data_IF_486493815544
#
_entry.id   IF_486493815544
#
_cell.length_a   1.000
_cell.length_b   1.000
_cell.length_c   1.000
_cell.angle_alpha   90.00
_cell.angle_beta   90.00
_cell.angle_gamma   90.00
#
_symmetry.space_group_name_H-M   'P 1'
#
loop_
_entity.id
_entity.type
_entity.pdbx_description
1 polymer ?
#
# COMPACT_ATOMS: atom_id res chain seq x y z
N UNK A 1 8.63 -23.17 18.03
CA UNK A 1 10.37 -22.92 18.03
C UNK A 1 10.77 -21.06 17.18
N UNK A 2 11.47 -21.02 18.08
CA UNK A 2 11.62 -19.03 18.20
C UNK A 2 12.00 -18.84 16.50
N UNK A 3 11.83 -18.19 15.68
CA UNK A 3 12.54 -17.34 14.26
C UNK A 3 13.66 -17.00 15.12
N UNK A 4 14.84 -17.37 13.75
CA UNK A 4 16.26 -16.76 14.05
C UNK A 4 16.25 -15.39 13.22
N UNK A 5 17.05 -14.57 13.92
CA UNK A 5 17.37 -13.38 13.96
C UNK A 5 17.99 -13.23 12.66
N UNK A 6 18.47 -12.36 11.80
CA UNK A 6 19.24 -12.23 10.66
C UNK A 6 20.83 -12.52 11.04
N UNK A 7 21.16 -11.70 12.24
CA UNK A 7 22.06 -11.59 12.71
C UNK A 7 22.57 -13.24 13.35
N UNK A 8 21.80 -13.98 13.63
CA UNK A 8 21.88 -15.43 13.88
C UNK A 8 21.84 -16.21 12.39
N UNK A 9 21.24 -15.81 11.40
CA UNK A 9 21.41 -16.97 10.35
C UNK A 9 22.84 -16.41 9.26
N UNK A 10 23.01 -15.49 9.70
CA UNK A 10 24.84 -14.99 9.31
C UNK A 10 25.85 -15.86 9.98
N UNK A 11 25.22 -16.00 11.47
CA UNK A 11 26.00 -16.66 12.29
C UNK A 11 26.32 -18.33 11.87
N UNK A 12 25.06 -19.05 11.74
CA UNK A 12 25.06 -20.27 11.01
C UNK A 12 25.25 -20.43 9.35
N UNK A 13 25.65 -19.63 8.84
CA UNK A 13 26.06 -19.91 7.60
C UNK A 13 27.54 -19.73 7.45
N UNK A 14 27.80 -19.40 8.22
CA UNK A 14 29.37 -18.66 8.71
C UNK A 14 29.88 -19.89 9.11
N UNK A 15 29.15 -20.09 10.26
CA UNK A 15 29.98 -21.61 10.95
C UNK A 15 29.35 -23.12 10.75
N UNK A 16 28.73 -22.97 10.17
CA UNK A 16 28.42 -24.32 9.56
C UNK A 16 28.26 -24.61 8.46
N UNK A 17 28.26 -24.02 7.28
CA UNK A 17 27.57 -24.08 5.98
C UNK A 17 28.98 -23.74 4.93
N UNK A 18 29.44 -22.60 4.99
CA UNK A 18 30.62 -21.99 4.23
C UNK A 18 31.80 -21.77 5.58
N UNK A 19 32.00 -22.01 6.68
CA UNK A 19 33.38 -22.54 7.59
C UNK A 19 34.06 -20.84 7.31
N UNK A 20 33.63 -19.89 6.92
CA UNK A 20 34.20 -18.18 6.42
C UNK A 20 34.04 -17.05 6.99
N UNK A 21 34.13 -16.48 8.13
CA UNK A 21 33.93 -15.29 8.88
C UNK A 21 34.16 -14.29 8.29
N UNK A 22 34.66 -14.06 6.96
CA UNK A 22 35.31 -12.80 6.65
C UNK A 22 34.00 -12.61 5.12
N UNK A 23 32.75 -13.12 5.12
CA UNK A 23 31.97 -12.87 4.24
C UNK A 23 30.80 -12.53 5.11
N UNK A 24 30.62 -11.94 6.25
CA UNK A 24 29.74 -11.36 6.82
C UNK A 24 28.96 -10.47 6.17
N UNK A 25 29.14 -9.68 5.02
CA UNK A 25 28.77 -8.76 4.22
C UNK A 25 27.89 -9.07 3.21
N UNK A 26 28.81 -10.20 2.42
CA UNK A 26 28.12 -10.87 1.69
C UNK A 26 26.53 -12.02 1.73
N UNK A 27 27.09 -12.58 3.00
CA UNK A 27 26.03 -13.14 3.62
C UNK A 27 24.94 -12.12 4.31
N UNK A 28 24.79 -11.30 4.76
CA UNK A 28 23.87 -10.19 4.78
C UNK A 28 23.02 -9.64 3.70
N UNK A 29 23.71 -9.56 2.44
CA UNK A 29 23.37 -9.01 1.08
C UNK A 29 22.48 -10.76 0.67
N UNK A 30 22.74 -11.44 0.95
CA UNK A 30 22.44 -13.26 0.29
C UNK A 30 21.37 -13.02 1.11
N UNK A 31 20.67 -13.13 2.46
CA UNK A 31 19.60 -12.98 3.42
C UNK A 31 18.47 -12.41 2.45
N UNK A 32 18.63 -11.09 1.88
CA UNK A 32 17.34 -10.32 1.63
C UNK A 32 17.36 -10.65 0.40
N UNK A 33 18.01 -11.19 -0.60
CA UNK A 33 18.16 -11.56 -1.99
C UNK A 33 17.23 -13.02 -1.56
N UNK A 34 17.45 -13.92 -0.69
CA UNK A 34 16.82 -15.26 -0.75
C UNK A 34 15.35 -15.29 -0.07
N UNK A 35 14.91 -14.14 0.95
CA UNK A 35 13.79 -13.81 0.99
C UNK A 35 12.82 -13.38 -0.51
N UNK A 36 13.67 -12.57 -1.29
CA UNK A 36 13.22 -12.42 -2.59
C UNK A 36 12.96 -13.48 -3.65
N UNK A 37 13.94 -14.31 -3.20
CA UNK A 37 13.79 -15.42 -4.28
C UNK A 37 12.78 -16.43 -3.69
N UNK A 38 12.70 -16.64 -2.69
CA UNK A 38 11.29 -17.38 -1.80
C UNK A 38 10.30 -16.88 -2.12
N UNK A 39 9.93 -15.51 -2.23
CA UNK A 39 8.61 -14.89 -2.30
C UNK A 39 8.07 -14.66 -4.00
N UNK A 40 9.49 -14.86 -4.53
CA UNK A 40 9.17 -15.25 -6.22
C UNK A 40 8.47 -16.38 -6.31
N UNK A 41 9.87 -17.54 -5.94
CA UNK A 41 9.26 -18.82 -6.34
C UNK A 41 7.94 -19.50 -5.88
N UNK A 42 7.49 -18.76 -4.53
CA UNK A 42 6.44 -19.47 -3.92
C UNK A 42 5.21 -19.06 -4.70
N UNK A 43 5.51 -17.26 -5.35
CA UNK A 43 4.45 -16.72 -6.34
C UNK A 43 4.02 -17.90 -7.43
N UNK A 44 5.37 -17.79 -7.79
CA UNK A 44 5.36 -18.70 -9.50
C UNK A 44 4.72 -20.16 -9.12
N UNK A 45 4.74 -20.42 -8.30
CA UNK A 45 3.77 -22.16 -7.53
C UNK A 45 2.60 -21.65 -6.78
N UNK A 46 2.01 -20.39 -7.45
CA UNK A 46 0.50 -19.95 -6.73
C UNK A 46 0.35 -20.50 -5.86
N UNK A 47 0.80 -19.80 -4.79
CA UNK A 47 0.91 -19.95 -3.33
C UNK A 47 1.59 -18.44 -2.62
N UNK A 48 0.83 -18.18 -1.95
CA UNK A 48 1.58 -17.24 -0.93
C UNK A 48 1.41 -17.50 0.96
N UNK A 49 2.42 -17.18 1.53
CA UNK A 49 2.21 -17.02 2.34
C UNK A 49 1.45 -16.37 3.45
N UNK A 50 0.73 -17.09 4.32
CA UNK A 50 -0.12 -16.21 5.28
C UNK A 50 0.55 -15.34 6.00
N UNK A 51 1.41 -14.94 6.68
CA UNK A 51 1.89 -14.20 7.55
C UNK A 51 2.13 -12.31 6.67
N UNK A 52 2.30 -12.74 5.40
CA UNK A 52 2.48 -11.57 4.39
C UNK A 52 1.16 -10.93 4.03
N UNK A 53 -0.58 -11.46 4.62
CA UNK A 53 -1.13 -10.81 4.35
C UNK A 53 -1.48 -10.27 5.47
N UNK A 54 -1.83 -8.53 5.30
CA UNK A 54 -1.95 -7.31 5.97
C UNK A 54 -2.71 -6.78 5.94
N UNK A 55 -3.71 -6.27 6.51
CA UNK A 55 -4.16 -5.08 6.49
C UNK A 55 -3.88 -4.03 7.10
N UNK A 56 -4.18 -2.85 6.16
CA UNK A 56 -4.23 -1.58 6.43
C UNK A 56 -5.14 -0.65 6.92
N UNK A 57 -5.48 0.53 7.22
CA UNK A 57 -6.44 1.60 7.01
C UNK A 57 -6.02 2.75 7.07
N UNK A 58 -6.88 3.50 5.97
CA UNK A 58 -5.88 5.28 5.81
C UNK A 58 -7.62 5.97 6.11
N UNK A 59 -7.46 7.16 5.92
CA UNK A 59 -8.76 8.16 5.43
C UNK A 59 -8.53 8.44 4.28
N UNK A 60 -9.99 8.93 3.90
CA UNK A 60 -9.80 9.74 2.40
C UNK A 60 -9.49 11.38 2.89
N UNK A 61 -9.72 11.71 4.47
CA UNK A 61 -9.31 12.98 4.19
C UNK A 61 -8.20 13.03 5.46
N UNK A 62 -7.54 14.45 5.10
CA UNK A 62 -6.20 14.57 6.52
C UNK A 62 -6.23 15.83 6.25
N UNK A 63 -5.91 16.48 8.02
CA UNK A 63 -6.35 17.65 8.59
C UNK A 63 -5.33 17.51 9.18
N UNK A 64 -4.73 18.89 9.15
CA UNK A 64 -3.89 19.57 9.50
C UNK A 64 -3.51 21.08 10.37
N UNK A 65 -3.03 21.73 10.59
CA UNK A 65 -2.90 23.08 11.19
C UNK A 65 -2.69 24.03 10.08
N UNK A 66 -2.50 25.11 10.00
CA UNK A 66 -2.36 26.35 9.09
C UNK A 66 -1.82 27.61 9.54
N UNK A 67 -0.70 28.33 8.99
CA UNK A 67 -0.87 29.64 9.39
C UNK A 67 -0.77 30.35 7.55
N UNK A 68 -0.99 31.53 7.62
CA UNK A 68 -1.27 32.48 6.07
C UNK A 68 -0.01 33.27 5.83
N UNK A 69 0.49 33.07 5.51
CA UNK A 69 1.54 34.56 5.12
C UNK A 69 1.58 35.64 4.16
N UNK A 70 1.91 36.75 3.96
CA UNK A 70 1.33 37.99 3.19
C UNK A 70 1.46 37.71 1.83
N UNK A 71 2.19 36.27 1.16
CA UNK A 71 1.84 36.30 -0.33
C UNK A 71 0.57 34.88 -0.35
N UNK A 72 -0.58 35.03 0.39
CA UNK A 72 -1.38 33.84 0.27
C UNK A 72 -0.45 32.36 0.35
N UNK A 73 0.22 32.59 0.92
CA UNK A 73 1.29 31.00 1.38
C UNK A 73 0.65 30.48 2.84
N UNK A 74 -0.04 29.65 2.72
CA UNK A 74 -0.50 28.51 3.72
C UNK A 74 0.97 27.53 4.37
N UNK A 75 1.29 27.77 5.09
CA UNK A 75 2.00 26.69 5.59
C UNK A 75 1.55 25.67 6.51
N UNK A 76 1.84 24.19 6.42
CA UNK A 76 1.04 23.19 6.73
C UNK A 76 2.46 22.18 7.20
N UNK A 77 1.62 21.37 7.75
CA UNK A 77 2.58 20.19 8.08
C UNK A 77 2.62 18.83 7.42
N UNK A 78 1.68 18.73 5.84
CA UNK A 78 1.91 17.43 5.23
C UNK A 78 1.53 18.32 3.91
N UNK A 79 2.00 17.96 3.07
CA UNK A 79 2.29 17.51 1.25
C UNK A 79 0.77 17.68 0.56
N UNK A 80 0.51 18.40 0.52
CA UNK A 80 -0.98 18.57 -0.62
C UNK A 80 -0.83 18.95 -2.14
N UNK A 81 -0.80 17.70 -2.88
CA UNK A 81 -0.79 17.95 -3.82
C UNK A 81 -1.70 19.22 -4.79
N UNK A 82 -1.38 19.65 -6.00
CA UNK A 82 -2.26 20.52 -6.92
C UNK A 82 -3.65 19.65 -7.36
N UNK A 83 -4.95 20.58 -7.04
CA UNK A 83 -5.96 20.15 -7.37
C UNK A 83 -6.57 19.05 -6.67
N UNK A 84 -5.87 19.08 -5.43
CA UNK A 84 -6.53 18.61 -4.53
C UNK A 84 -8.05 19.56 -3.84
N UNK A 85 -8.57 18.82 -3.44
CA UNK A 85 -9.94 19.71 -2.60
C UNK A 85 -9.72 20.14 -0.81
N UNK A 86 -9.42 21.13 -0.53
CA UNK A 86 -9.57 21.44 0.75
C UNK A 86 -10.85 22.21 1.22
N UNK A 87 -11.03 21.87 2.55
CA UNK A 87 -11.56 22.82 3.09
C UNK A 87 -11.15 23.52 4.34
N UNK A 88 -11.20 24.81 5.16
CA UNK A 88 -10.81 25.28 6.23
C UNK A 88 -11.95 25.77 7.00
N UNK A 89 -11.60 25.32 8.03
CA UNK A 89 -11.91 26.05 9.55
C UNK A 89 -11.17 26.48 10.51
N UNK A 90 -11.69 27.06 11.65
CA UNK A 90 -11.19 27.98 12.62
C UNK A 90 -11.90 27.46 14.12
N UNK A 91 -11.27 28.07 14.96
CA UNK A 91 -11.62 27.68 16.14
C UNK A 91 -12.44 29.46 16.55
N UNK A 92 -12.00 30.31 15.82
CA UNK A 92 -12.25 31.94 16.02
C UNK A 92 -12.86 32.40 14.29
N UNK A 93 -12.13 33.17 13.81
CA UNK A 93 -12.20 34.37 12.94
C UNK A 93 -11.14 34.16 11.90
N UNK A 94 -11.35 33.50 10.31
CA UNK A 94 -10.82 33.20 9.35
C UNK A 94 -9.73 34.34 8.99
N UNK A 95 -8.49 34.32 8.20
CA UNK A 95 -7.96 35.16 7.60
C UNK A 95 -8.74 35.78 6.29
N UNK A 96 -9.53 37.28 6.38
CA UNK A 96 -10.19 37.97 4.72
C UNK A 96 -9.75 36.88 3.39
N UNK A 97 -10.74 36.79 2.99
CA UNK A 97 -10.75 35.71 1.82
C UNK A 97 -11.25 34.79 1.82
N UNK A 98 -11.09 33.82 2.85
CA UNK A 98 -11.92 32.68 3.12
C UNK A 98 -13.04 32.80 3.62
N UNK A 99 -13.60 31.60 4.04
CA UNK A 99 -14.75 31.29 4.21
C UNK A 99 -15.00 29.56 4.17
N UNK A 100 -15.25 29.61 5.56
CA UNK A 100 -15.78 28.68 6.61
C UNK A 100 -16.91 27.53 5.59
N UNK A 101 -16.38 25.96 5.86
CA UNK A 101 -17.09 25.27 4.81
C UNK A 101 -17.31 25.16 3.48
N UNK A 102 -16.20 25.91 2.86
CA UNK A 102 -16.11 26.46 1.66
C UNK A 102 -14.87 25.64 0.63
N UNK A 103 -15.33 25.30 -0.48
CA UNK A 103 -14.71 24.36 -0.90
C UNK A 103 -13.67 24.94 -2.17
N UNK A 104 -12.22 24.68 -1.31
CA UNK A 104 -10.95 25.53 -1.97
C UNK A 104 -10.28 24.20 -2.92
N UNK A 105 -9.51 24.70 -3.30
CA UNK A 105 -8.25 23.62 -4.43
C UNK A 105 -7.05 24.19 -4.09
N UNK A 106 -6.16 23.11 -3.67
CA UNK A 106 -4.93 23.35 -3.46
C UNK A 106 -4.10 23.85 -4.55
N UNK A 107 -3.03 24.87 -4.76
CA UNK A 107 -1.82 25.24 -5.36
C UNK A 107 -0.62 24.15 -4.70
N UNK A 108 0.24 23.52 -4.84
CA UNK A 108 1.44 23.00 -4.13
C UNK A 108 2.30 24.12 -4.66
N UNK A 109 2.57 24.61 -3.84
CA UNK A 109 4.24 25.96 -3.77
C UNK A 109 5.49 24.71 -3.29
N UNK A 110 5.22 24.37 -2.56
CA UNK A 110 6.34 23.18 -1.53
C UNK A 110 5.93 21.78 -1.10
N UNK A 111 6.66 21.36 -0.15
CA UNK A 111 6.06 19.92 0.35
C UNK A 111 5.37 20.57 1.80
N UNK A 112 5.41 21.67 2.13
CA UNK A 112 4.49 22.40 3.20
C UNK A 112 3.81 23.44 3.19
N UNK A 113 4.04 23.77 2.06
CA UNK A 113 3.05 25.03 1.66
C UNK A 113 2.16 25.10 0.42
N UNK A 114 1.27 25.62 0.20
CA UNK A 114 0.30 25.44 -0.98
C UNK A 114 -0.40 26.76 -0.62
N UNK A 115 -0.85 27.37 -2.17
CA UNK A 115 -1.92 28.56 -2.18
C UNK A 115 -3.24 27.36 -2.57
N UNK A 116 -4.10 28.67 -2.50
CA UNK A 116 -5.89 27.79 -2.83
C UNK A 116 -6.46 28.43 -3.60
N UNK A 117 -7.10 28.20 -4.41
CA UNK A 117 -8.33 28.79 -5.63
C UNK A 117 -9.18 28.09 -5.71
N UNK A 118 -10.09 29.25 -5.71
CA UNK A 118 -11.55 28.97 -5.88
C UNK A 118 -12.37 27.85 -6.99
N UNK A 119 -11.44 26.96 -7.57
CA UNK A 119 -12.02 25.90 -8.58
C UNK A 119 -10.43 25.13 -8.91
N UNK A 120 -10.98 24.11 -9.30
CA UNK A 120 -10.42 22.69 -9.41
C UNK A 120 -9.24 23.35 -10.88
N UNK A 121 -10.19 23.80 -11.99
CA UNK A 121 -9.80 24.45 -13.27
C UNK A 121 -8.59 26.00 -12.83
N UNK A 122 -8.93 26.33 -11.61
CA UNK A 122 -8.11 27.79 -11.50
C UNK A 122 -6.86 27.55 -10.40
N UNK A 123 -6.58 26.34 -10.17
CA UNK A 123 -5.75 25.68 -9.30
C UNK A 123 -4.61 24.83 -10.32
N UNK A 124 -4.87 24.58 -11.28
CA UNK A 124 -3.80 24.38 -12.42
C UNK A 124 -3.62 25.46 -13.17
N UNK A 125 -4.14 26.51 -13.64
CA UNK A 125 -3.92 27.72 -13.64
C UNK A 125 -2.78 28.19 -13.35
N UNK A 126 -3.11 28.20 -11.94
CA UNK A 126 -2.25 29.37 -10.72
C UNK A 126 -3.20 30.42 -9.90
N UNK A 127 -4.46 30.82 -10.76
CA UNK A 127 -5.30 31.45 -10.17
C UNK A 127 -5.67 31.52 -8.68
N UNK A 128 -4.89 32.04 -8.02
CA UNK A 128 -4.96 32.37 -6.13
C UNK A 128 -6.17 33.31 -6.15
N UNK A 129 -6.57 32.20 -4.48
CA UNK A 129 -7.64 33.76 -3.44
C UNK A 129 -6.60 34.08 -3.02
N UNK A 130 -6.63 35.45 -3.09
CA UNK A 130 -6.43 36.46 -2.14
C UNK A 130 -7.11 36.25 -0.94
N UNK A 131 -5.64 36.26 0.11
CA UNK A 131 -5.86 36.35 1.61
C UNK A 131 -5.18 37.40 2.46
N UNK A 132 -6.06 38.16 3.15
CA UNK A 132 -5.34 39.52 3.91
C UNK A 132 -4.66 38.53 4.82
N UNK A 133 -3.53 37.98 5.43
CA UNK A 133 -2.92 38.05 6.09
C UNK A 133 -3.21 38.97 8.00
N UNK A 134 -3.34 38.54 8.99
CA UNK A 134 -3.70 39.30 10.34
C UNK A 134 -4.37 39.13 10.66
N UNK A 135 -5.66 39.41 10.06
CA UNK A 135 -7.30 39.03 10.21
C UNK A 135 -7.68 38.05 10.90
N UNK A 136 -6.87 36.89 10.75
CA UNK A 136 -7.60 35.16 12.09
C UNK A 136 -7.35 35.58 12.71
N UNK A 137 -8.22 35.12 13.95
CA UNK A 137 -7.66 34.46 15.14
C UNK A 137 -8.07 32.76 15.49
N UNK A 138 -7.63 32.76 16.51
CA UNK A 138 -7.58 31.38 16.80
C UNK A 138 -6.99 30.55 15.92
N UNK A 139 -7.26 28.72 15.90
CA UNK A 139 -6.41 27.91 15.59
C UNK A 139 -7.24 27.33 14.15
N UNK A 140 -6.03 27.91 12.54
CA UNK A 140 -7.01 27.34 11.40
C UNK A 140 -6.88 26.02 11.19
N UNK A 141 -7.51 25.60 11.11
CA UNK A 141 -7.01 23.81 10.24
C UNK A 141 -7.58 23.85 9.04
N UNK A 142 -6.75 23.50 8.05
CA UNK A 142 -7.23 22.98 6.42
C UNK A 142 -7.23 21.03 6.68
N UNK A 143 -8.87 20.80 6.42
CA UNK A 143 -8.61 19.55 5.58
C UNK A 143 -8.48 19.25 4.24
N UNK A 144 -7.76 18.25 3.60
CA UNK A 144 -8.15 18.14 2.54
C UNK A 144 -8.69 16.70 2.05
N UNK A 145 -9.32 16.48 0.69
CA UNK A 145 -9.89 15.31 0.72
C UNK A 145 -9.04 14.50 -0.45
N UNK A 146 -8.75 13.72 -0.16
CA UNK A 146 -7.88 12.78 -0.62
C UNK A 146 -8.43 11.82 -1.95
N UNK A 147 -8.43 12.12 -3.23
CA UNK A 147 -8.45 11.78 -4.34
C UNK A 147 -7.38 9.82 -4.29
N UNK A 148 -6.45 10.35 -3.93
CA UNK A 148 -5.07 9.52 -4.11
C UNK A 148 -4.75 9.13 -2.95
N UNK A 149 -4.92 8.06 -2.61
CA UNK A 149 -4.23 7.73 -1.14
C UNK A 149 -2.96 6.42 -1.91
N UNK A 150 -1.99 6.94 -0.46
CA UNK A 150 -0.77 5.70 -0.63
C UNK A 150 -0.46 4.22 -0.63
N UNK A 151 0.05 3.85 -1.47
CA UNK A 151 0.21 2.45 -1.03
C UNK A 151 0.74 2.15 -0.18
N UNK A 152 0.64 0.89 0.90
CA UNK A 152 1.70 0.40 1.74
C UNK A 152 2.60 0.14 1.35
N UNK A 153 3.61 0.75 2.20
CA UNK A 153 5.05 0.27 1.76
C UNK A 153 4.70 -1.33 1.64
N UNK A 154 6.00 -1.58 0.93
CA UNK A 154 6.25 -3.23 -0.03
C UNK A 154 5.62 -3.61 -0.76
N UNK A 155 3.66 -3.21 -0.33
CA UNK A 155 2.73 -3.86 -1.37
C UNK A 155 3.13 -4.46 -2.62
N UNK A 156 2.77 -5.69 -2.36
CA UNK A 156 3.01 -6.95 -3.56
C UNK A 156 2.11 -6.48 -4.63
N UNK A 157 0.85 -6.87 -3.92
CA UNK A 157 -0.67 -6.76 -4.29
C UNK A 157 -1.51 -6.49 -3.90
N UNK A 158 -2.92 -5.58 -4.23
CA UNK A 158 -3.82 -5.46 -2.89
C UNK A 158 -5.21 -6.13 -3.66
N UNK A 159 -5.22 -7.23 -3.13
CA UNK A 159 -6.63 -7.93 -3.14
C UNK A 159 -7.94 -7.59 -2.73
N UNK A 160 -7.96 -6.50 -1.82
CA UNK A 160 -9.35 -6.23 -1.40
C UNK A 160 -9.47 -4.76 -0.82
N UNK A 161 -9.79 -3.78 -1.29
CA UNK A 161 -9.95 -2.48 -1.04
C UNK A 161 -11.50 -2.03 -0.51
N UNK A 162 -11.64 -1.44 0.78
CA UNK A 162 -13.10 -1.72 1.01
C UNK A 162 -13.28 0.21 1.81
N UNK A 163 -14.25 0.65 1.58
CA UNK A 163 -14.68 1.53 1.99
C UNK A 163 -15.81 1.57 3.45
N UNK A 164 -15.27 2.13 4.29
CA UNK A 164 -16.25 1.99 5.31
C UNK A 164 -16.96 3.73 5.81
N UNK A 165 -18.11 3.36 5.88
CA UNK A 165 -18.95 4.75 6.46
C UNK A 165 -20.12 3.92 7.48
N UNK A 166 -19.99 4.76 8.75
CA UNK A 166 -20.48 3.83 9.72
C UNK A 166 -20.47 2.51 9.99
N UNK A 167 -21.41 1.72 10.14
CA UNK A 167 -21.84 0.67 9.85
C UNK A 167 -21.84 -0.20 8.72
N UNK A 168 -21.43 0.81 7.80
CA UNK A 168 -21.27 0.18 5.98
C UNK A 168 -19.95 -0.35 6.12
N UNK A 169 -19.59 -1.74 5.20
CA UNK A 169 -18.57 -1.91 4.60
C UNK A 169 -18.93 -1.87 3.15
N UNK A 170 -18.19 -1.75 2.19
CA UNK A 170 -18.31 -1.87 0.86
C UNK A 170 -16.89 -1.73 -0.02
N UNK A 171 -17.17 -2.72 -0.58
CA UNK A 171 -15.80 -2.94 -1.26
C UNK A 171 -15.75 -2.21 -2.73
N UNK A 172 -14.56 -1.64 -2.82
CA UNK A 172 -14.37 -0.62 -3.90
C UNK A 172 -14.09 -1.41 -5.32
N UNK A 173 -14.62 -1.15 -6.49
CA UNK A 173 -14.20 -2.09 -7.13
C UNK A 173 -13.01 -1.76 -8.07
N UNK A 174 -11.97 -2.83 -7.86
CA UNK A 174 -10.59 -2.51 -8.98
C UNK A 174 -10.89 -1.89 -10.31
N UNK A 175 -10.63 -1.31 -10.82
CA UNK A 175 -11.14 -0.44 -12.44
C UNK A 175 -9.30 -0.14 -12.53
N UNK A 176 -8.83 -1.12 -14.19
CA UNK A 176 -7.78 -0.83 -15.17
C UNK A 176 -7.87 0.84 -15.17
N UNK A 177 -6.65 1.21 -15.47
CA UNK A 177 -6.52 2.89 -15.82
C UNK A 177 -6.79 3.14 -16.93
N UNK A 178 -6.97 2.15 -17.84
CA UNK A 178 -7.26 2.36 -19.41
C UNK A 178 -9.31 2.99 -19.09
N UNK A 179 -9.38 2.02 -17.90
CA UNK A 179 -10.96 2.13 -18.16
C UNK A 179 -11.38 2.95 -17.34
N UNK A 180 -10.57 3.69 -16.15
CA UNK A 180 -10.46 4.77 -15.64
C UNK A 180 -10.52 5.90 -16.06
N UNK A 181 -9.49 6.29 -17.13
CA UNK A 181 -9.65 7.58 -18.34
C UNK A 181 -10.84 7.45 -18.95
N UNK A 182 -11.13 6.38 -19.80
CA UNK A 182 -12.51 6.34 -20.38
C UNK A 182 -13.71 6.66 -19.44
N UNK A 183 -13.96 6.10 -18.31
CA UNK A 183 -15.60 6.38 -17.48
C UNK A 183 -15.20 7.83 -16.42
N UNK A 184 -13.69 8.39 -16.19
CA UNK A 184 -13.80 9.76 -15.63
C UNK A 184 -12.73 9.94 -16.40
N UNK A 185 -13.51 11.24 -17.35
CA UNK A 185 -12.78 11.88 -18.37
C UNK A 185 -12.07 12.74 -17.61
N UNK A 186 -10.77 13.27 -17.91
CA UNK A 186 -9.82 14.06 -17.63
C UNK A 186 -10.63 15.63 -17.59
N UNK A 187 -10.55 16.05 -16.28
CA UNK A 187 -11.47 17.25 -16.13
C UNK A 187 -13.00 16.85 -15.37
N UNK A 188 -13.32 15.84 -15.09
CA UNK A 188 -14.70 15.32 -14.63
C UNK A 188 -14.11 14.94 -13.23
N UNK A 189 -13.39 15.34 -12.59
CA UNK A 189 -12.29 14.80 -11.77
C UNK A 189 -13.58 16.25 -10.26
N UNK A 190 -14.22 17.01 -10.98
CA UNK A 190 -15.06 17.57 -9.68
C UNK A 190 -16.51 16.98 -9.61
N UNK A 191 -16.50 15.58 -9.46
CA UNK A 191 -18.03 14.91 -9.35
C UNK A 191 -16.87 14.34 -7.94
N UNK A 192 -17.46 15.45 -6.91
CA UNK A 192 -17.56 14.74 -5.14
C UNK A 192 -18.43 13.66 -5.21
N UNK A 193 -18.24 13.02 -4.26
CA UNK A 193 -19.26 12.31 -3.51
C UNK A 193 -18.46 10.87 -3.29
N UNK A 194 -19.67 9.88 -3.07
CA UNK A 194 -18.79 8.57 -2.56
C UNK A 194 -18.23 7.84 -3.95
N UNK A 195 -17.01 7.18 -3.47
CA UNK A 195 -16.21 6.37 -3.70
C UNK A 195 -16.68 4.73 -4.27
N UNK A 196 -16.67 4.72 -5.29
CA UNK A 196 -17.28 3.27 -5.39
C UNK A 196 -16.27 2.35 -6.37
N UNK A 197 -15.51 2.83 -7.03
CA UNK A 197 -13.88 2.24 -7.83
C UNK A 197 -12.54 3.08 -7.19
N UNK A 198 -11.88 2.23 -7.85
CA UNK A 198 -10.43 2.95 -7.08
C UNK A 198 -9.42 1.92 -8.76
N UNK A 199 -8.94 2.98 -9.26
CA UNK A 199 -7.31 2.28 -10.09
C UNK A 199 -5.99 2.23 -9.20
N UNK A 200 -5.54 1.53 -9.79
CA UNK A 200 -3.91 0.84 -8.89
C UNK A 200 -2.96 1.30 -9.86
N UNK A 201 -2.17 2.55 -9.16
CA UNK A 201 -1.02 2.56 -9.87
C UNK A 201 0.43 2.46 -9.14
N UNK A 202 1.40 2.55 -9.57
CA UNK A 202 2.60 1.90 -8.91
C UNK A 202 3.02 2.14 -7.14
N UNK A 203 2.54 3.86 -7.17
CA UNK A 203 3.05 4.16 -5.68
C UNK A 203 1.42 4.27 -4.66
N UNK A 204 0.21 4.22 -5.67
CA UNK A 204 -1.00 5.09 -5.11
C UNK A 204 -2.04 4.34 -5.48
N UNK A 205 -3.14 4.12 -4.76
CA UNK A 205 -4.74 4.55 -5.63
C UNK A 205 -5.30 5.54 -6.09
N UNK A 206 -5.85 5.32 -6.93
CA UNK A 206 -7.07 6.66 -7.20
C UNK A 206 -7.93 6.29 -7.25
N UNK A 207 -9.31 7.28 -6.88
CA UNK A 207 -10.43 6.85 -6.32
C UNK A 207 -10.84 7.52 -7.07
N UNK A 208 -12.16 7.06 -7.98
CA UNK A 208 -13.01 7.09 -8.71
C UNK A 208 -14.10 8.76 -8.68
N UNK A 209 -13.99 9.42 -7.76
CA UNK A 209 -14.54 10.58 -6.44
C UNK A 209 -13.93 11.01 -5.90
N UNK A 210 -13.96 12.53 -5.76
CA UNK A 210 -13.07 12.86 -4.42
C UNK A 210 -14.02 12.86 -3.49
N UNK A 211 -13.59 12.14 -2.14
CA UNK A 211 -15.00 12.46 -1.03
C UNK A 211 -15.68 13.18 -1.02
N UNK A 212 -16.78 13.19 -0.76
CA UNK A 212 -17.27 14.14 0.19
C UNK A 212 -17.77 14.21 1.36
N UNK A 213 -16.89 13.08 2.19
CA UNK A 213 -16.90 13.19 3.66
C UNK A 213 -15.57 11.82 3.73
N UNK A 214 -15.36 12.53 4.81
CA UNK A 214 -14.73 10.98 6.01
C UNK A 214 -14.50 10.40 5.80
N UNK A 215 -13.95 9.24 4.57
CA UNK A 215 -14.32 7.24 5.19
C UNK A 215 -13.24 7.04 5.54
N UNK A 216 -12.76 5.80 6.00
CA UNK A 216 -11.78 5.00 6.20
C UNK A 216 -12.24 3.63 5.42
N UNK A 217 -10.90 3.73 4.58
CA UNK A 217 -10.49 2.84 3.77
C UNK A 217 -9.47 1.53 4.04
N UNK A 218 -9.82 0.63 4.15
CA UNK A 218 -9.46 -0.90 4.67
C UNK A 218 -8.93 -1.35 3.31
N UNK A 219 -7.35 -1.37 3.56
CA UNK A 219 -6.72 -2.14 2.38
C UNK A 219 -6.34 -3.16 3.01
N UNK A 220 -6.87 -4.32 1.97
CA UNK A 220 -5.91 -5.82 2.60
C UNK A 220 -4.72 -6.18 1.36
N UNK A 221 -3.92 -6.32 1.60
CA UNK A 221 -2.94 -6.84 0.55
C UNK A 221 -1.57 -7.78 1.12
N UNK A 222 -0.96 -8.35 -0.24
CA UNK A 222 0.06 -9.06 0.54
C UNK A 222 1.19 -8.10 0.58
N UNK A 223 1.76 -8.65 1.19
CA UNK A 223 3.44 -7.99 1.08
C UNK A 223 4.75 -8.31 0.95
N UNK A 224 5.59 -8.35 0.39
CA UNK A 224 7.16 -8.23 0.40
C UNK A 224 7.72 -8.87 1.30
N UNK A 225 8.23 -10.01 1.64
CA UNK A 225 9.27 -10.44 3.05
C UNK A 225 10.37 -9.33 2.84
N UNK A 226 10.51 -8.94 4.13
CA UNK A 226 11.96 -8.17 4.48
C UNK A 226 12.26 -8.47 5.95
N UNK A 227 13.64 -7.89 5.99
CA UNK A 227 14.10 -7.54 7.32
C UNK A 227 14.26 -5.89 7.62
N UNK A 228 13.58 -5.71 8.70
CA UNK A 228 13.75 -4.40 8.82
C UNK A 228 15.34 -3.86 9.48
N UNK A 229 15.77 -4.86 10.10
CA UNK A 229 17.17 -4.29 10.09
C UNK A 229 17.96 -5.72 11.05
N UNK A 230 19.44 -6.06 11.19
CA UNK A 230 19.92 -6.94 11.45
C UNK A 230 19.54 -8.12 12.87
N UNK A 231 18.96 -7.16 13.95
CA UNK A 231 18.44 -7.75 14.75
C UNK A 231 17.36 -8.52 14.68
N UNK A 232 16.28 -8.24 13.75
CA UNK A 232 14.63 -8.36 12.75
C UNK A 232 14.68 -9.76 12.78
N UNK A 233 13.58 -10.52 13.28
CA UNK A 233 13.35 -11.98 12.49
C UNK A 233 12.58 -11.77 10.82
N UNK A 234 12.79 -12.78 10.08
CA UNK A 234 11.69 -12.40 8.67
C UNK A 234 10.20 -12.41 9.35
N UNK A 235 9.34 -11.98 8.14
CA UNK A 235 7.68 -11.63 8.32
C UNK A 235 7.34 -12.91 8.50
N UNK A 236 8.01 -14.25 8.24
CA UNK A 236 7.50 -15.49 7.97
C UNK A 236 7.83 -16.20 8.50
N UNK A 237 7.13 -16.56 9.48
CA UNK A 237 7.20 -17.65 10.45
C UNK A 237 7.59 -19.19 9.72
N UNK A 238 8.69 -19.75 10.76
CA UNK A 238 8.83 -21.11 10.33
C UNK A 238 9.51 -21.14 9.01
N UNK A 239 10.69 -20.51 7.61
CA UNK A 239 11.05 -20.90 7.13
C UNK A 239 12.73 -20.38 7.47
N UNK A 240 12.97 -20.39 8.54
CA UNK A 240 14.37 -20.23 8.99
C UNK A 240 15.38 -21.59 7.72
N UNK A 241 15.06 -22.52 7.80
CA UNK A 241 16.13 -23.50 7.30
C UNK A 241 15.70 -23.02 5.45
N UNK A 242 14.97 -22.66 5.26
CA UNK A 242 14.57 -22.26 3.83
C UNK A 242 15.42 -20.95 3.27
N UNK A 243 15.53 -19.92 4.55
CA UNK A 243 16.10 -18.84 4.34
C UNK A 243 17.45 -19.00 4.34
N UNK A 244 18.00 -19.52 4.86
CA UNK A 244 19.46 -20.05 5.28
C UNK A 244 20.07 -20.74 3.91
N UNK A 245 19.30 -21.74 3.61
CA UNK A 245 19.40 -22.77 2.54
C UNK A 245 19.81 -21.98 1.11
N UNK A 246 18.73 -20.53 1.34
CA UNK A 246 18.64 -19.70 -0.42
C UNK A 246 19.63 -19.36 -0.11
N UNK A 247 20.36 -18.58 1.30
CA UNK A 247 21.08 -17.20 1.17
C UNK A 247 22.75 -18.35 1.22
N UNK A 248 23.16 -19.33 1.64
CA UNK A 248 23.68 -20.04 1.17
C UNK A 248 23.82 -20.41 -0.09
N UNK A 249 22.69 -21.00 -1.08
CA UNK A 249 22.97 -20.66 -2.59
C UNK A 249 23.51 -19.63 -2.89
N UNK A 250 23.19 -18.60 -2.89
CA UNK A 250 23.73 -17.25 -3.54
C UNK A 250 25.35 -17.34 -2.77
N UNK A 251 25.68 -17.19 -2.16
CA UNK A 251 27.27 -16.97 -1.68
C UNK A 251 27.89 -18.00 -2.28
N UNK A 252 27.79 -19.17 -2.19
CA UNK A 252 28.28 -20.27 -2.91
C UNK A 252 28.37 -20.06 -4.90
N UNK A 253 26.91 -19.48 -5.12
CA UNK A 253 27.09 -18.77 -6.45
C UNK A 253 28.17 -17.99 -6.68
N UNK A 254 28.24 -16.64 -5.72
CA UNK A 254 29.47 -15.95 -5.93
C UNK A 254 30.70 -16.57 -5.29
N UNK A 255 30.73 -17.26 -4.65
CA UNK A 255 32.37 -17.98 -4.51
C UNK A 255 32.81 -18.53 -5.47
N UNK A 256 31.97 -19.18 -6.41
CA UNK A 256 32.63 -19.80 -8.02
C UNK A 256 32.06 -21.47 -7.35
N UNK A 257 31.60 -21.71 -7.13
CA UNK A 257 31.09 -23.57 -6.19
C UNK A 257 29.52 -23.63 -6.76
N UNK A 258 29.72 -23.85 -8.10
CA UNK A 258 28.18 -24.00 -8.62
C UNK A 258 27.56 -25.39 -7.94
N UNK A 259 28.37 -26.71 -7.52
CA UNK A 259 28.09 -27.72 -7.53
C UNK A 259 27.24 -27.51 -5.97
N UNK A 260 27.51 -26.85 -5.30
CA UNK A 260 27.15 -26.97 -3.91
C UNK A 260 26.08 -25.66 -3.46
N UNK A 261 26.19 -24.93 -4.54
CA UNK A 261 25.42 -24.00 -5.31
C UNK A 261 23.65 -24.82 -5.27
N UNK A 262 23.78 -25.80 -6.19
CA UNK A 262 22.71 -26.85 -6.92
C UNK A 262 22.25 -27.35 -5.65
N UNK A 263 23.02 -28.01 -4.80
CA UNK A 263 22.14 -29.00 -3.38
C UNK A 263 21.72 -27.50 -2.56
N UNK A 264 22.04 -26.93 -2.44
CA UNK A 264 21.24 -25.90 -2.02
C UNK A 264 20.31 -25.28 -2.17
N UNK A 265 20.15 -25.47 -3.95
CA UNK A 265 18.60 -24.98 -4.41
C UNK A 265 18.02 -25.69 -4.59
N UNK A 266 18.34 -27.30 -4.72
CA UNK A 266 17.35 -28.39 -4.68
C UNK A 266 17.00 -28.20 -2.93
N UNK A 267 17.76 -28.16 -2.25
CA UNK A 267 17.00 -28.50 -0.91
C UNK A 267 15.72 -26.95 -0.40
N UNK A 268 15.65 -25.53 -1.00
CA UNK A 268 14.84 -24.84 -1.32
C UNK A 268 13.93 -25.21 -2.04
N UNK A 269 13.65 -25.61 -3.41
CA UNK A 269 12.76 -26.04 -4.05
C UNK A 269 11.71 -27.31 -3.46
N UNK A 270 12.92 -28.58 -2.71
CA UNK A 270 11.82 -29.26 -1.88
C UNK A 270 11.09 -28.82 -0.66
N UNK A 271 11.68 -28.15 0.01
CA UNK A 271 10.91 -27.27 1.34
C UNK A 271 10.24 -26.00 0.74
N UNK A 272 10.13 -25.40 -0.16
CA UNK A 272 9.08 -24.67 -0.40
C UNK A 272 8.31 -25.83 -1.11
N UNK A 273 8.06 -26.63 -1.78
CA UNK A 273 7.05 -27.64 -2.14
C UNK A 273 6.31 -28.17 -0.69
N UNK A 274 6.46 -28.61 0.05
CA UNK A 274 6.22 -28.76 1.48
C UNK A 274 5.22 -27.44 1.74
N UNK A 275 5.69 -26.41 2.07
CA UNK A 275 5.16 -25.58 2.66
C UNK A 275 3.83 -25.14 1.40
N UNK A 276 4.82 -25.05 0.31
CA UNK A 276 3.16 -24.81 -0.80
C UNK A 276 1.77 -25.84 -0.03
N UNK A 277 2.16 -27.38 0.04
CA UNK A 277 1.22 -27.90 0.52
C UNK A 277 0.57 -27.67 1.68
N UNK A 278 1.14 -26.71 2.94
CA UNK A 278 0.64 -26.62 4.12
C UNK A 278 -0.29 -25.25 3.97
N UNK A 279 -0.01 -24.34 3.14
CA UNK A 279 -0.43 -23.25 2.78
C UNK A 279 -1.70 -23.66 1.82
N UNK A 280 -1.60 -24.83 1.15
CA UNK A 280 -3.07 -25.08 0.63
C UNK A 280 -4.15 -25.90 1.10
N UNK A 281 -3.41 -26.26 2.43
CA UNK A 281 -4.28 -27.01 3.34
C UNK A 281 -5.35 -26.35 4.33
N UNK A 282 -4.83 -24.76 4.10
CA UNK A 282 -5.99 -23.95 5.20
C UNK A 282 -7.63 -24.13 5.03
N UNK A 283 -8.09 -23.76 5.84
CA UNK A 283 -9.42 -24.03 5.42
C UNK A 283 -10.56 -23.47 4.70
N UNK A 284 -10.22 -22.24 4.65
CA UNK A 284 -11.07 -21.52 3.52
C UNK A 284 -10.33 -21.91 1.61
N UNK A 285 -9.66 -23.20 1.77
CA UNK A 285 -9.71 -23.77 0.67
C UNK A 285 -10.40 -24.67 0.32
N UNK A 286 -10.45 -25.51 1.37
CA UNK A 286 -11.44 -26.95 1.60
C UNK A 286 -12.58 -26.12 1.24
N UNK A 287 -13.12 -24.89 1.71
CA UNK A 287 -14.46 -24.59 1.42
C UNK A 287 -14.96 -24.00 0.50
N UNK A 288 -14.17 -23.87 -0.79
CA UNK A 288 -14.15 -23.61 -2.10
C UNK A 288 -14.61 -24.24 -2.91
N UNK A 289 -14.22 -25.45 -3.36
CA UNK A 289 -15.56 -26.77 -3.51
C UNK A 289 -16.80 -26.56 -3.29
N UNK A 290 -17.40 -26.51 -2.25
CA UNK A 290 -18.86 -26.12 -1.90
C UNK A 290 -19.54 -24.83 -2.31
N UNK A 291 -18.36 -23.76 -2.74
CA UNK A 291 -19.13 -22.77 -2.84
C UNK A 291 -19.97 -22.59 -4.31
N UNK A 292 -19.42 -23.18 -5.44
CA UNK A 292 -20.01 -23.30 -6.10
C UNK A 292 -21.37 -23.64 -6.17
N UNK A 293 -21.78 -24.54 -5.16
CA UNK A 293 -23.14 -24.78 -4.24
C UNK A 293 -24.44 -24.25 -4.41
N UNK A 294 -23.67 -22.87 -3.89
CA UNK A 294 -24.22 -21.58 -3.15
C UNK A 294 -24.32 -20.68 -4.28
N UNK A 295 -23.58 -20.27 -5.28
CA UNK A 295 -23.87 -19.03 -5.74
C UNK A 295 -24.81 -18.94 -7.14
N UNK A 296 -25.83 -19.23 -6.82
CA UNK A 296 -26.92 -19.38 -7.87
C UNK A 296 -27.87 -18.65 -8.17
N UNK A 297 -27.60 -17.49 -7.53
CA UNK A 297 -28.31 -16.25 -8.15
C UNK A 297 -27.08 -15.59 -9.10
N UNK A 298 -28.44 -15.46 -10.30
CA UNK A 298 -27.40 -14.80 -11.77
C UNK A 298 -27.06 -13.72 -11.00
N UNK A 299 -27.05 -13.00 -9.91
CA UNK A 299 -26.85 -11.55 -9.71
C UNK A 299 -25.35 -11.46 -9.60
N UNK A 300 -25.20 -12.47 -8.54
CA UNK A 300 -24.04 -12.58 -8.25
C UNK A 300 -22.91 -13.14 -9.10
N UNK A 301 -23.34 -14.09 -9.70
CA UNK A 301 -22.43 -14.54 -11.31
C UNK A 301 -21.30 -13.70 -12.19
N UNK A 302 -21.79 -12.49 -11.78
CA UNK A 302 -21.17 -11.42 -12.67
C UNK A 302 -20.26 -10.55 -11.74
N UNK A 303 -20.24 -10.30 -10.26
CA UNK A 303 -19.71 -9.63 -9.31
C UNK A 303 -19.24 -10.08 -8.47
N UNK A 304 -19.01 -11.50 -8.19
CA UNK A 304 -18.20 -12.23 -7.37
C UNK A 304 -16.97 -12.50 -8.19
N UNK A 305 -15.57 -12.62 -7.77
CA UNK A 305 -14.70 -13.35 -8.20
C UNK A 305 -14.49 -14.47 -7.70
N UNK A 306 -15.47 -15.16 -7.54
CA UNK A 306 -15.77 -16.54 -6.98
C UNK A 306 -16.79 -17.02 -7.47
N UNK A 307 -17.61 -16.48 -8.65
CA UNK A 307 -18.78 -17.53 -8.42
C UNK A 307 -18.19 -18.03 -9.94
N UNK A 308 -17.88 -19.18 -10.55
CA UNK A 308 -17.68 -19.56 -11.61
C UNK A 308 -18.76 -19.61 -12.38
N UNK A 309 -19.08 -19.00 -13.21
CA UNK A 309 -20.15 -19.46 -14.41
C UNK A 309 -20.31 -21.23 -15.00
N UNK A 310 -20.53 -22.32 -14.38
CA UNK A 310 -20.80 -23.10 -15.22
C UNK A 310 -21.17 -22.82 -16.45
N UNK A 311 -20.66 -22.59 -17.66
CA UNK A 311 -21.24 -22.89 -19.04
C UNK A 311 -20.63 -23.91 -19.64
#
# INVERSE_FOLDING_TARGET
MGTLTKAAMTTVINTHIIDRTDKNTLIGYALNWALEYIDKTAAARGFAFSDLNKEEITYTTISCAFTVDTNDIFTTTIDIPTGTKVVVSTTDTLPTGLSVDTDYWAIRQGTTTIKVASSYKNAWIGTVVSVTTGTGAGTHTVTAYRERLAKPDKCRYIYDVRLIDGAMSRKLISMPPRMTDLYVPFGAQNSVGRPTHYTEWKDWLQLNKIPDDTYVIKMRYYKWSEYDSDTTIADVDHIDDIIISAAAMYVWKMLGEPEQAAIMEQAVEVSLAKCGKLERLKPDLVLKPNMGTYARSDSDSQTDPFCFSQR
#
